data_IF_424793371505
#
_entry.id   IF_424793371505
#
_cell.length_a   1.000
_cell.length_b   1.000
_cell.length_c   1.000
_cell.angle_alpha   90.00
_cell.angle_beta   90.00
_cell.angle_gamma   90.00
#
_symmetry.space_group_name_H-M   'P 1'
#
loop_
_entity.id
_entity.type
_entity.pdbx_description
1 polymer ?
#
# COMPACT_ATOMS: atom_id res chain seq x y z
N UNK A 1 4.26 -1.34 -2.70
CA UNK A 1 2.99 -0.95 -2.26
C UNK A 1 3.25 -0.25 -1.04
N UNK A 2 4.14 -0.39 -0.14
CA UNK A 2 4.50 0.57 0.88
C UNK A 2 4.74 2.02 0.83
N UNK A 3 5.43 1.99 -0.82
CA UNK A 3 6.17 3.23 -0.69
C UNK A 3 4.40 4.57 -1.29
N UNK A 4 3.75 3.45 -2.22
CA UNK A 4 2.61 4.31 -2.30
C UNK A 4 1.43 4.58 -1.02
N UNK A 5 1.43 3.46 -0.06
CA UNK A 5 0.29 3.18 0.87
C UNK A 5 0.66 4.48 1.78
N UNK A 6 1.39 4.84 1.96
CA UNK A 6 2.43 5.75 3.09
C UNK A 6 3.14 7.03 2.30
N UNK A 7 3.04 7.19 0.81
CA UNK A 7 3.45 8.54 0.54
C UNK A 7 4.56 8.71 0.50
N UNK A 8 6.00 7.59 0.60
CA UNK A 8 7.01 8.10 1.00
C UNK A 8 7.96 7.32 0.07
N UNK A 9 8.88 7.66 -0.33
CA UNK A 9 10.61 7.10 -1.22
C UNK A 9 10.73 5.56 -0.01
N UNK A 10 10.97 4.73 -0.55
CA UNK A 10 11.31 3.54 0.09
C UNK A 10 12.69 3.18 -0.85
N UNK A 11 13.88 3.09 0.13
CA UNK A 11 15.21 2.71 0.25
C UNK A 11 15.14 1.13 0.45
N UNK A 12 15.10 0.56 -0.52
CA UNK A 12 15.01 -1.10 -0.33
C UNK A 12 16.93 -1.69 -0.76
N UNK A 13 17.54 -1.81 0.59
CA UNK A 13 19.11 -2.50 0.48
C UNK A 13 18.67 -4.00 0.98
N UNK A 14 19.25 -5.08 0.06
CA UNK A 14 19.43 -6.10 0.69
C UNK A 14 20.73 -6.98 -0.37
N UNK A 15 21.00 -8.09 0.70
CA UNK A 15 22.47 -8.45 0.75
C UNK A 15 22.45 -9.18 -1.00
N UNK A 16 21.74 -9.82 -1.59
CA UNK A 16 21.66 -10.62 -2.86
C UNK A 16 20.61 -10.19 -3.32
N UNK A 17 19.49 -9.87 -2.56
CA UNK A 17 18.23 -9.96 -3.15
C UNK A 17 17.73 -8.36 -4.02
N UNK A 18 16.55 -8.03 -4.15
CA UNK A 18 16.52 -6.89 -5.11
C UNK A 18 16.65 -5.67 -4.31
N UNK A 19 17.85 -4.75 -4.44
CA UNK A 19 18.16 -3.09 -4.04
C UNK A 19 17.80 -2.35 -5.18
N UNK A 20 17.03 -1.46 -4.92
CA UNK A 20 16.00 -0.63 -5.23
C UNK A 20 15.82 0.55 -4.45
N UNK A 21 15.58 1.76 -5.50
CA UNK A 21 15.09 2.99 -5.01
C UNK A 21 13.64 3.23 -5.60
N UNK A 22 12.34 3.12 -4.55
CA UNK A 22 10.88 3.26 -5.16
C UNK A 22 10.55 5.14 -4.80
N UNK A 23 9.59 4.98 -5.54
CA UNK A 23 9.44 6.87 -5.34
C UNK A 23 8.31 6.64 -4.75
N UNK A 24 7.25 7.56 -4.43
CA UNK A 24 6.36 7.45 -3.52
C UNK A 24 4.91 7.19 -4.49
N UNK A 25 4.88 7.25 -5.62
CA UNK A 25 3.82 6.65 -6.71
C UNK A 25 4.28 5.27 -6.90
N UNK A 26 5.18 4.30 -6.01
CA UNK A 26 5.35 3.18 -6.01
C UNK A 26 5.93 2.62 -7.54
N UNK A 27 6.90 3.54 -8.40
CA UNK A 27 7.44 3.20 -9.20
C UNK A 27 9.11 3.15 -8.58
N UNK A 28 10.23 1.79 -9.63
CA UNK A 28 11.20 1.83 -8.95
C UNK A 28 12.00 2.98 -9.82
N UNK A 29 12.82 3.82 -9.22
CA UNK A 29 13.70 4.52 -9.87
C UNK A 29 14.81 4.24 -10.31
N UNK A 30 15.59 3.53 -9.35
CA UNK A 30 16.99 2.72 -9.88
C UNK A 30 16.65 1.63 -9.26
N UNK A 31 17.64 0.67 -9.63
CA UNK A 31 18.16 -1.09 -9.48
C UNK A 31 19.05 -1.09 -9.21
N UNK A 32 19.81 -1.79 -9.03
CA UNK A 32 21.16 -2.86 -9.05
C UNK A 32 20.22 -4.05 -9.64
N UNK A 33 21.29 -4.94 -10.45
CA UNK A 33 20.70 -6.54 -10.79
C UNK A 33 21.12 -7.17 -9.05
N UNK A 34 20.63 -8.58 -9.35
CA UNK A 34 20.85 -9.57 -7.86
C UNK A 34 22.28 -10.33 -8.47
N UNK A 35 22.45 -10.54 -7.19
CA UNK A 35 23.43 -11.73 -6.80
C UNK A 35 24.83 -10.98 -7.76
N UNK A 36 25.03 -9.62 -7.93
CA UNK A 36 26.08 -8.82 -8.36
C UNK A 36 26.76 -8.24 -7.04
N UNK A 37 27.76 -7.99 -6.84
CA UNK A 37 28.49 -6.58 -6.15
C UNK A 37 28.39 -5.89 -6.73
N UNK A 38 27.55 -4.63 -6.04
CA UNK A 38 27.46 -2.80 -6.56
C UNK A 38 27.05 -2.24 -5.69
N UNK A 39 26.87 -0.90 -5.81
CA UNK A 39 26.17 0.39 -5.26
C UNK A 39 25.54 0.59 -6.09
N UNK A 40 24.14 0.92 -5.68
CA UNK A 40 23.10 1.89 -5.88
C UNK A 40 23.49 3.00 -5.55
N UNK A 41 23.41 4.16 -6.04
CA UNK A 41 23.28 5.53 -5.91
C UNK A 41 22.19 6.34 -6.64
N UNK A 42 21.46 7.28 -6.36
CA UNK A 42 20.57 8.04 -5.95
C UNK A 42 19.70 9.00 -5.88
N UNK A 43 18.79 9.67 -5.76
CA UNK A 43 18.40 10.90 -5.14
C UNK A 43 17.16 10.51 -4.76
N UNK A 44 16.96 11.36 -3.67
CA UNK A 44 15.34 10.96 -3.30
C UNK A 44 15.21 12.54 -2.32
N UNK A 45 13.94 12.33 -1.84
CA UNK A 45 13.20 14.07 -1.28
C UNK A 45 12.57 13.32 -0.13
N UNK A 46 13.11 14.42 1.16
CA UNK A 46 12.57 13.71 2.66
C UNK A 46 10.62 14.31 2.15
N UNK A 47 9.40 13.61 2.41
CA UNK A 47 8.48 13.79 2.52
C UNK A 47 7.86 14.35 4.04
N UNK A 48 6.89 15.00 3.85
CA UNK A 48 5.55 15.97 4.87
C UNK A 48 4.81 15.41 4.62
N UNK A 49 3.71 14.87 5.85
CA UNK A 49 2.30 15.14 5.57
C UNK A 49 1.95 13.70 5.87
N UNK A 50 0.84 12.98 5.48
CA UNK A 50 -0.41 11.78 5.84
C UNK A 50 -1.05 11.74 4.32
N UNK A 51 -0.64 10.19 3.91
CA UNK A 51 -2.08 9.38 3.46
C UNK A 51 -3.14 9.31 3.93
N UNK A 52 -3.97 9.29 2.82
CA UNK A 52 -5.50 9.18 3.82
C UNK A 52 -5.20 8.01 4.71
N UNK A 53 -5.06 6.35 3.75
CA UNK A 53 -4.31 5.81 4.07
C UNK A 53 -3.23 5.64 5.73
N UNK A 54 -2.44 6.17 5.56
CA UNK A 54 -1.71 6.20 7.11
C UNK A 54 -2.69 6.88 8.01
N UNK A 55 -3.42 7.77 7.97
CA UNK A 55 -4.35 8.55 8.52
C UNK A 55 -5.54 7.59 9.08
N UNK A 56 -6.11 6.82 8.59
CA UNK A 56 -7.32 6.03 8.36
C UNK A 56 -7.01 4.54 8.63
N UNK A 57 -5.53 3.90 8.33
CA UNK A 57 -5.58 2.64 8.11
C UNK A 57 -6.37 1.72 7.35
N UNK A 58 -6.55 0.83 7.87
CA UNK A 58 -7.84 -0.26 7.03
C UNK A 58 -9.22 -0.04 7.91
N UNK A 59 -9.46 1.40 8.43
CA UNK A 59 -10.97 1.38 9.33
C UNK A 59 -11.96 1.99 8.30
N UNK A 60 -11.70 2.14 6.70
CA UNK A 60 -12.39 3.06 5.82
C UNK A 60 -13.27 1.63 5.48
N UNK A 61 -12.23 0.64 5.27
CA UNK A 61 -12.72 -0.67 4.39
C UNK A 61 -13.11 -1.38 5.48
N UNK A 62 -12.99 -1.70 6.82
CA UNK A 62 -13.58 -2.03 7.74
C UNK A 62 -15.35 -1.62 7.81
N UNK A 63 -15.23 -0.83 7.86
CA UNK A 63 -16.60 0.14 8.14
C UNK A 63 -17.52 -0.59 6.68
N UNK A 64 -17.25 -0.38 5.72
CA UNK A 64 -17.37 -0.83 4.63
C UNK A 64 -18.03 -1.85 4.96
N UNK A 65 -17.10 -3.04 5.35
CA UNK A 65 -17.34 -4.65 5.34
C UNK A 65 -18.67 -4.64 6.30
N UNK A 66 -18.26 -4.12 7.37
CA UNK A 66 -19.79 -4.55 8.57
C UNK A 66 -20.52 -3.92 7.53
N UNK A 67 -21.05 -2.83 6.76
CA UNK A 67 -21.84 -2.47 6.31
C UNK A 67 -22.34 -3.24 5.53
N UNK A 68 -21.66 -3.92 4.59
CA UNK A 68 -21.91 -4.61 3.33
C UNK A 68 -22.59 -5.92 4.54
N UNK A 69 -21.83 -6.32 5.21
CA UNK A 69 -22.46 -7.95 6.16
C UNK A 69 -23.62 -7.17 6.59
N UNK A 70 -24.07 -6.28 7.23
CA UNK A 70 -25.42 -5.68 7.38
C UNK A 70 -26.45 -5.44 6.60
N UNK A 71 -26.34 -4.78 5.75
CA UNK A 71 -27.11 -5.43 4.49
C UNK A 71 -27.76 -6.72 4.45
N UNK A 72 -26.55 -7.30 3.84
CA UNK A 72 -26.77 -8.78 3.48
C UNK A 72 -27.18 -9.58 4.75
N UNK A 73 -27.04 -9.39 6.15
CA UNK A 73 -27.81 -10.12 7.58
C UNK A 73 -29.08 -9.12 7.86
N UNK A 74 -29.50 -8.16 7.15
CA UNK A 74 -30.69 -7.86 6.96
C UNK A 74 -31.56 -8.65 6.06
N UNK A 75 -32.60 -9.53 6.51
CA UNK A 75 -33.00 -10.50 5.33
C UNK A 75 -33.58 -9.57 4.89
N UNK A 76 -33.63 -10.25 3.19
CA UNK A 76 -34.54 -9.75 2.28
C UNK A 76 -36.41 -10.79 2.77
N UNK A 77 -36.48 -10.72 4.45
CA UNK A 77 -37.48 -11.18 4.85
C UNK A 77 -39.14 -10.31 4.77
N UNK A 78 -39.17 -9.81 3.46
CA UNK A 78 -40.08 -8.85 3.29
C UNK A 78 -40.89 -9.55 1.53
N UNK A 79 -40.52 -10.46 0.92
CA UNK A 79 -41.49 -10.93 -0.17
C UNK A 79 -41.54 -12.31 0.46
N UNK A 80 -42.67 -12.48 1.52
CA UNK A 80 -43.84 -13.08 1.04
C UNK A 80 -44.24 -13.97 0.10
N UNK A 81 -44.70 -15.70 0.83
CA UNK A 81 -45.44 -16.25 0.02
C UNK A 81 -46.16 -15.83 -0.84
N UNK A 82 -46.53 -16.67 -1.81
CA UNK A 82 -47.80 -17.28 -2.18
C UNK A 82 -47.58 -18.70 -1.62
#
# INVERSE_FOLDING_TARGET
MRALENGRWLLRATNNGVTAIVDPAGRVTARLPQFEAGVLTGTFEPMRGLTPYTRFGDLPTLVLLLLVGLVSFTPLSRSRLP
#
